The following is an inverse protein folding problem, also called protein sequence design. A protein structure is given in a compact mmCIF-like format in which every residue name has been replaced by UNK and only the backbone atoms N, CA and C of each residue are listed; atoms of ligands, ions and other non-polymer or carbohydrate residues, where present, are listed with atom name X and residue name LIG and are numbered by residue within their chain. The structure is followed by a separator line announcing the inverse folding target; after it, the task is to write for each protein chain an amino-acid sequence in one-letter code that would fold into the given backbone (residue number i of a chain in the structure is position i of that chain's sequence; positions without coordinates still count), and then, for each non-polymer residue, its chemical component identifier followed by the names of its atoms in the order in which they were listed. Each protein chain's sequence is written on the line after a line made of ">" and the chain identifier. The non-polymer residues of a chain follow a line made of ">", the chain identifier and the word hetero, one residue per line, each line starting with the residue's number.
data_IF_065240638167
#
_entry.id   IF_065240638167
#
_cell.length_a   1.000
_cell.length_b   1.000
_cell.length_c   1.000
_cell.angle_alpha   90.00
_cell.angle_beta   90.00
_cell.angle_gamma   90.00
#
_symmetry.space_group_name_H-M   'P 1'
#
loop_
_entity.id
_entity.type
_entity.pdbx_description
1 polymer ?
#
# COMPACT_ATOMS: atom_id res chain seq x y z
N UNK A 1 13.65 -18.16 -9.58
CA UNK A 1 13.24 -16.80 -10.00
C UNK A 1 14.48 -16.30 -11.05
N UNK A 2 14.31 -16.01 -11.98
CA UNK A 2 15.74 -15.41 -13.10
C UNK A 2 15.74 -14.02 -12.78
N UNK A 3 17.13 -14.05 -12.14
CA UNK A 3 17.47 -12.60 -12.35
C UNK A 3 17.36 -11.41 -13.45
N UNK A 4 16.16 -10.33 -13.46
CA UNK A 4 16.51 -9.75 -14.74
C UNK A 4 16.67 -8.12 -14.34
N UNK A 5 17.50 -7.56 -14.29
CA UNK A 5 18.17 -6.07 -14.17
C UNK A 5 17.69 -5.23 -14.88
N UNK A 6 17.00 -5.08 -15.77
CA UNK A 6 16.18 -4.23 -16.72
C UNK A 6 14.90 -3.82 -16.36
N UNK A 7 14.41 -4.69 -15.62
CA UNK A 7 12.89 -4.90 -15.14
C UNK A 7 12.54 -3.75 -14.55
N UNK A 8 11.82 -2.75 -14.87
CA UNK A 8 11.33 -1.80 -14.28
C UNK A 8 11.39 -1.65 -12.56
N UNK A 9 11.70 -1.07 -11.92
CA UNK A 9 11.69 -0.91 -10.28
C UNK A 9 10.50 -0.41 -9.87
N UNK A 10 9.29 -0.88 -9.89
CA UNK A 10 7.54 -0.83 -9.71
C UNK A 10 7.38 -0.39 -7.77
N UNK A 11 8.79 -1.05 -7.32
CA UNK A 11 8.34 -0.94 -5.89
C UNK A 11 9.80 -0.33 -5.04
N UNK A 12 9.41 0.82 -5.19
CA UNK A 12 10.24 2.01 -4.70
C UNK A 12 9.93 2.30 -3.26
N UNK A 13 8.46 2.63 -3.03
CA UNK A 13 7.72 3.24 -1.78
C UNK A 13 6.62 1.88 -2.01
N UNK A 14 6.87 2.00 -0.42
CA UNK A 14 5.47 1.18 0.05
C UNK A 14 4.42 1.65 1.29
N UNK A 15 3.54 1.36 1.03
CA UNK A 15 2.29 2.44 1.96
C UNK A 15 1.47 1.47 2.44
N UNK A 16 0.88 1.96 3.26
CA UNK A 16 0.16 1.26 4.81
C UNK A 16 -1.25 2.02 4.75
N UNK A 17 -2.40 2.07 5.07
CA UNK A 17 -3.29 2.44 6.05
C UNK A 17 -3.67 1.83 7.12
N UNK A 18 -3.22 3.11 8.12
CA UNK A 18 -3.47 3.12 9.68
C UNK A 18 -4.78 2.21 10.14
N UNK A 19 -5.64 2.08 9.40
CA UNK A 19 -6.88 1.70 9.81
C UNK A 19 -6.88 -0.12 9.79
N UNK A 20 -6.12 -0.53 9.17
CA UNK A 20 -5.88 -1.67 8.98
C UNK A 20 -5.06 -2.12 10.27
N UNK A 21 -4.24 -1.17 10.85
CA UNK A 21 -3.38 -1.16 12.37
C UNK A 21 -5.01 -1.52 13.04
N UNK A 22 -5.70 -0.48 12.91
CA UNK A 22 -7.21 -0.65 14.21
C UNK A 22 -7.68 -1.88 14.02
N UNK A 23 -7.79 -2.56 12.50
CA UNK A 23 -8.73 -3.20 12.94
C UNK A 23 -7.80 -4.80 13.27
N UNK A 24 -6.30 -4.74 13.00
CA UNK A 24 -5.97 -5.98 13.78
C UNK A 24 -5.63 -6.05 15.03
N UNK A 25 -5.57 -4.15 15.59
CA UNK A 25 -5.68 -4.69 17.62
C UNK A 25 -6.93 -4.80 18.39
N UNK A 26 -8.30 -4.70 17.51
CA UNK A 26 -9.12 -5.62 17.87
C UNK A 26 -9.12 -7.13 17.77
N UNK A 27 -8.33 -7.30 17.20
CA UNK A 27 -7.59 -9.30 16.78
C UNK A 27 -6.61 -9.58 17.45
N UNK A 28 -6.10 -8.82 18.90
CA UNK A 28 -5.06 -9.19 19.50
C UNK A 28 -3.66 -8.71 18.53
N UNK A 29 -3.47 -8.25 17.57
CA UNK A 29 -2.41 -8.22 16.80
C UNK A 29 -2.12 -6.47 17.27
N UNK A 30 -1.13 -6.07 17.64
CA UNK A 30 -0.14 -4.74 17.95
C UNK A 30 0.99 -4.64 16.65
N UNK A 31 -0.03 -3.72 16.61
CA UNK A 31 1.18 -3.45 15.25
C UNK A 31 1.11 -1.50 15.25
N UNK A 32 2.30 -1.44 14.92
CA UNK A 32 2.60 0.24 14.46
C UNK A 32 3.39 0.57 13.67
N UNK A 33 3.24 1.74 13.27
CA UNK A 33 3.84 2.55 11.84
C UNK A 33 5.36 1.84 11.61
N UNK A 34 5.73 1.46 10.52
CA UNK A 34 7.21 0.98 9.90
C UNK A 34 6.92 -0.83 10.34
N UNK A 35 5.92 -1.27 11.22
CA UNK A 35 6.34 -2.22 11.56
C UNK A 35 6.20 -3.55 10.62
N UNK A 36 5.46 -3.59 9.02
CA UNK A 36 5.14 -3.92 8.03
C UNK A 36 6.12 -3.87 6.94
N UNK A 37 6.86 -3.09 7.49
CA UNK A 37 8.14 -2.66 6.34
C UNK A 37 7.66 -1.45 5.27
N UNK A 38 6.46 -1.24 5.84
CA UNK A 38 6.09 0.45 5.10
C UNK A 38 6.57 1.21 4.91
N UNK A 39 7.03 2.09 4.17
CA UNK A 39 7.50 3.62 4.27
C UNK A 39 6.82 4.63 4.51
N UNK A 40 5.52 4.55 4.33
CA UNK A 40 4.54 5.57 4.74
C UNK A 40 3.54 5.12 5.10
N UNK A 41 2.88 6.01 6.95
CA UNK A 41 1.66 4.87 6.64
C UNK A 41 0.88 6.61 6.34
N UNK A 42 -0.80 6.25 6.20
CA UNK A 42 -1.62 6.87 5.83
C UNK A 42 -2.84 6.82 6.30
N UNK A 43 -4.04 7.66 7.33
CA UNK A 43 -4.78 7.69 7.20
C UNK A 43 -6.39 8.44 7.05
N UNK A 44 -7.38 8.24 6.56
CA UNK A 44 -8.13 8.75 5.56
C UNK A 44 -7.93 8.50 3.93
N UNK A 45 -7.23 7.75 3.95
CA UNK A 45 -7.12 7.38 2.37
C UNK A 45 -7.40 5.97 1.80
N UNK A 46 -8.81 5.58 1.34
CA UNK A 46 -8.64 4.22 0.46
C UNK A 46 -7.75 4.03 -0.44
N UNK A 47 -6.25 3.57 0.16
CA UNK A 47 -5.87 3.15 -0.56
C UNK A 47 -5.42 2.30 -2.06
N UNK A 48 -6.58 1.48 -0.74
CA UNK A 48 -6.66 0.10 -2.11
C UNK A 48 -7.61 -0.18 -3.09
N UNK A 49 -8.95 0.78 -2.42
CA UNK A 49 -9.84 1.68 -3.43
C UNK A 49 -9.33 2.22 -4.92
N UNK A 50 -7.89 2.63 -4.86
CA UNK A 50 -7.32 3.59 -5.82
C UNK A 50 -7.62 3.07 -7.21
N UNK A 51 -7.81 3.72 -8.28
CA UNK A 51 -6.92 2.99 -9.53
C UNK A 51 -5.50 3.16 -10.00
N UNK A 52 -5.42 2.19 -10.61
CA UNK A 52 -3.63 2.23 -11.02
C UNK A 52 -3.16 3.22 -11.77
N UNK A 53 -2.19 3.92 -11.60
CA UNK A 53 -1.59 5.11 -12.01
C UNK A 53 -2.09 6.30 -10.98
N UNK A 54 -2.91 6.22 -10.10
CA UNK A 54 -3.45 7.64 -9.67
C UNK A 54 -2.21 7.90 -8.97
N UNK A 55 -2.38 9.77 -8.31
CA UNK A 55 -0.57 10.65 -7.82
C UNK A 55 -1.15 10.69 -7.04
N UNK A 56 -0.33 10.36 -5.51
CA UNK A 56 -0.31 10.73 -4.39
C UNK A 56 0.39 11.75 -3.90
N UNK A 57 -0.01 13.25 -4.20
CA UNK A 57 0.28 14.37 -3.58
C UNK A 57 0.47 14.65 -2.25
N UNK A 58 2.29 14.38 -1.66
CA UNK A 58 2.43 14.38 -0.60
C UNK A 58 3.51 15.49 -0.18
N UNK A 59 2.58 16.29 1.37
CA UNK A 59 3.22 17.56 1.39
C UNK A 59 3.25 18.40 0.57
N UNK A 60 4.39 19.28 0.41
CA UNK A 60 4.47 20.42 -1.07
C UNK A 60 5.44 19.81 -2.23
N UNK A 61 5.67 19.01 -2.03
CA UNK A 61 6.42 18.69 -3.36
C UNK A 61 6.26 17.32 -3.88
N UNK A 62 6.25 16.19 -2.78
CA UNK A 62 6.50 15.13 -3.33
C UNK A 62 5.47 14.48 -3.97
N UNK A 63 5.79 13.70 -5.27
CA UNK A 63 4.36 13.00 -5.92
C UNK A 63 4.97 11.37 -6.08
N UNK A 64 3.76 10.81 -5.87
CA UNK A 64 4.24 9.23 -6.07
C UNK A 64 3.05 8.66 -6.94
N UNK A 65 3.53 8.02 -7.98
CA UNK A 65 2.49 7.22 -8.76
C UNK A 65 2.35 5.71 -7.80
N UNK A 66 1.12 4.88 -7.85
CA UNK A 66 0.57 3.77 -7.47
C UNK A 66 0.82 3.59 -8.35
N UNK A 67 1.09 1.95 -8.12
CA UNK A 67 1.54 0.88 -9.02
C UNK A 67 0.68 -0.32 -9.08
N UNK A 68 0.53 -0.53 -7.76
CA UNK A 68 -0.38 -1.94 -7.48
C UNK A 68 -0.36 -2.21 -6.25
N UNK A 69 -1.08 -3.61 -5.96
CA UNK A 69 -0.96 -3.91 -4.51
C UNK A 69 0.59 -4.65 -4.02
N UNK A 70 0.38 -4.58 -2.84
CA UNK A 70 1.73 -5.00 -2.35
C UNK A 70 1.14 -6.37 -1.75
N UNK A 71 2.13 -7.37 -2.03
CA UNK A 71 2.42 -8.98 -2.00
C UNK A 71 2.36 -9.75 -0.15
N UNK A 72 1.71 -10.05 0.12
CA UNK A 72 1.72 -10.38 1.56
C UNK A 72 2.89 -11.67 1.13
N UNK A 73 3.71 -11.64 2.00
CA UNK A 73 4.91 -12.34 2.27
C UNK A 73 5.03 -13.19 3.70
N UNK A 74 5.75 -14.51 4.06
CA UNK A 74 6.16 -15.10 5.01
C UNK A 74 6.56 -14.14 6.12
N UNK A 75 7.63 -13.42 5.67
CA UNK A 75 7.65 -12.23 6.74
C UNK A 75 6.98 -11.90 8.14
N UNK A 76 5.48 -11.22 7.29
CA UNK A 76 4.50 -10.80 8.19
C UNK A 76 4.39 -11.70 9.52
N UNK A 77 4.86 -12.78 9.23
CA UNK A 77 4.13 -14.29 10.05
C UNK A 77 5.59 -14.25 11.11
N UNK A 78 6.86 -13.83 10.72
CA UNK A 78 7.86 -13.53 11.26
C UNK A 78 8.02 -12.71 12.23
N UNK A 79 7.68 -11.43 11.73
CA UNK A 79 7.14 -10.53 12.70
C UNK A 79 6.21 -11.00 13.86
N UNK A 80 5.16 -11.54 13.47
CA UNK A 80 3.94 -11.87 14.79
C UNK A 80 2.74 -13.08 14.06
N UNK A 81 3.33 -14.17 14.54
CA UNK A 81 2.39 -15.52 14.54
C UNK A 81 1.35 -15.08 14.15
N UNK A 82 0.71 -15.68 12.89
CA UNK A 82 -1.18 -15.57 12.55
C UNK A 82 -1.47 -14.33 11.46
N UNK A 83 -0.74 -13.25 12.18
CA UNK A 83 -0.51 -12.02 11.52
C UNK A 83 -1.10 -12.00 9.83
N UNK A 84 -0.27 -12.86 9.05
CA UNK A 84 -0.60 -13.07 7.87
C UNK A 84 -2.01 -13.43 7.40
N UNK A 85 -2.43 -13.89 7.96
CA UNK A 85 -3.84 -14.98 7.87
C UNK A 85 -4.85 -13.42 7.97
N UNK A 86 -4.52 -12.63 8.69
CA UNK A 86 -5.53 -11.41 9.43
C UNK A 86 -5.46 -10.31 8.06
N UNK A 87 -4.17 -10.08 7.13
CA UNK A 87 -4.27 -9.58 6.00
C UNK A 87 -4.92 -9.67 4.98
N UNK A 88 -5.35 -11.37 4.81
CA UNK A 88 -6.25 -11.75 3.20
C UNK A 88 -7.44 -10.74 3.72
N UNK A 89 -8.20 -11.19 2.95
CA UNK A 89 -9.79 -10.05 2.62
C UNK A 89 -10.15 -11.00 1.20
N UNK A 90 -11.73 -11.48 1.37
CA UNK A 90 -12.35 -11.37 0.38
C UNK A 90 -13.05 -10.45 -0.42
N UNK A 91 -13.04 -9.56 -1.20
CA UNK A 91 -13.77 -8.83 -2.07
C UNK A 91 -15.39 -9.41 -2.13
N UNK A 92 -16.32 -8.69 -1.69
CA UNK A 92 -17.56 -9.02 -1.13
C UNK A 92 -18.28 -9.24 -2.29
N UNK A 93 -17.74 -8.43 -3.61
CA UNK A 93 -18.72 -8.22 -4.79
C UNK A 93 -18.39 -8.66 -5.94
N UNK A 94 -16.91 -9.43 -5.38
CA UNK A 94 -16.44 -9.95 -6.68
C UNK A 94 -16.04 -11.33 -6.25
N UNK A 95 -16.24 -11.71 -4.83
CA UNK A 95 -15.82 -12.80 -4.49
C UNK A 95 -13.92 -13.31 -4.47
N UNK A 96 -13.56 -13.04 -5.25
CA UNK A 96 -12.34 -12.69 -5.27
C UNK A 96 -11.40 -12.35 -4.08
N UNK A 97 -9.90 -13.23 -4.12
CA UNK A 97 -9.05 -12.43 -3.12
C UNK A 97 -8.48 -11.56 -3.07
N UNK A 98 -8.72 -10.41 -2.30
CA UNK A 98 -7.65 -9.28 -2.17
C UNK A 98 -6.77 -9.22 -0.81
N UNK A 99 -5.58 -8.18 -1.06
CA UNK A 99 -4.77 -8.26 0.35
C UNK A 99 -4.85 -6.99 1.07
N UNK A 100 -4.85 -6.63 2.39
CA UNK A 100 -5.07 -5.75 2.48
C UNK A 100 -3.44 -5.34 3.18
N UNK A 101 -2.50 -5.61 2.62
CA UNK A 101 -1.10 -5.54 2.90
C UNK A 101 -0.44 -4.08 2.20
N UNK A 102 -1.66 -2.75 1.90
CA UNK A 102 -1.60 -1.62 1.26
C UNK A 102 -0.96 -1.70 -0.47
N UNK A 103 -0.22 -0.95 -0.60
CA UNK A 103 0.22 -0.33 -2.13
C UNK A 103 1.68 -0.34 -2.10
N UNK A 104 2.06 -0.49 -3.63
CA UNK A 104 3.48 0.35 -3.94
C UNK A 104 3.14 1.37 -4.97
N UNK A 105 4.16 1.85 -5.06
CA UNK A 105 3.88 3.41 -5.75
C UNK A 105 5.77 3.74 -6.08
N UNK A 106 5.83 4.30 -7.41
CA UNK A 106 7.12 4.61 -7.62
C UNK A 106 6.99 6.09 -7.71
N UNK A 107 8.29 6.95 -7.40
CA UNK A 107 8.47 8.74 -7.34
C UNK A 107 8.86 9.26 -8.61
N UNK A 108 7.47 10.00 -8.81
CA UNK A 108 7.26 11.07 -9.79
C UNK A 108 8.26 12.22 -9.94
N UNK A 109 7.88 12.85 -8.26
CA UNK A 109 8.63 13.76 -8.55
C UNK A 109 8.78 13.50 -6.43
N UNK A 110 10.07 13.97 -6.68
CA UNK A 110 11.13 13.79 -5.62
C UNK A 110 10.56 14.96 -4.63
N UNK A 111 10.75 15.18 -3.14
CA UNK A 111 10.40 16.16 -1.84
C UNK A 111 10.62 15.51 -1.22
N UNK A 112 10.86 16.37 -0.08
CA UNK A 112 10.58 16.06 1.70
C UNK A 112 9.41 15.81 2.13
N UNK A 113 9.09 15.00 2.41
CA UNK A 113 7.81 14.09 3.40
C UNK A 113 8.65 14.08 4.78
N UNK A 114 7.19 15.30 5.38
CA UNK A 114 7.19 14.86 7.04
C UNK A 114 6.15 14.32 7.57
N UNK A 115 6.04 13.40 8.72
CA UNK A 115 5.09 13.28 9.64
C UNK A 115 3.75 14.37 9.45
N UNK A 116 2.61 13.86 9.38
CA UNK A 116 1.27 14.75 9.24
C UNK A 116 1.16 15.58 8.47
N UNK A 117 2.20 15.35 6.91
CA UNK A 117 1.93 16.01 5.53
C UNK A 117 0.61 15.48 5.11
N UNK A 118 -0.23 16.28 4.86
CA UNK A 118 -1.69 16.31 4.19
C UNK A 118 -1.38 15.25 2.58
N UNK A 119 -1.93 14.33 2.14
CA UNK A 119 -2.19 13.69 1.11
C UNK A 119 -3.23 13.79 0.44
N UNK A 120 -2.86 14.56 -0.78
CA UNK A 120 -4.05 15.04 -1.96
C UNK A 120 -4.08 13.64 -2.86
N UNK A 121 -5.18 12.85 -3.45
CA UNK A 121 -4.89 12.10 -4.52
C UNK A 121 -6.20 12.93 -5.68
N UNK A 122 -5.05 12.10 -7.07
CA UNK A 122 -5.43 12.47 -7.95
C UNK A 122 -5.65 11.13 -9.13
N UNK A 123 -6.97 10.79 -9.14
CA UNK A 123 -6.72 10.10 -10.01
C UNK A 123 -6.49 10.01 -11.47
N UNK A 124 -6.65 8.53 -12.30
CA UNK A 124 -5.93 9.24 -13.30
C UNK A 124 -7.10 9.19 -14.68
N UNK A 125 -7.01 9.29 -15.68
CA UNK A 125 -8.16 9.88 -16.81
C UNK A 125 -8.81 8.38 -17.05
N UNK A 126 -10.34 8.76 -16.74
CA UNK A 126 -10.96 7.66 -17.36
C UNK A 126 -11.06 6.62 -18.47
N UNK A 127 -10.70 5.35 -18.78
CA UNK A 127 -11.15 4.34 -17.80
C UNK A 127 -10.83 4.23 -16.61
N UNK A 128 -11.03 3.93 -15.28
CA UNK A 128 -10.07 3.66 -14.16
C UNK A 128 -9.75 2.13 -14.43
N UNK A 129 -8.81 1.62 -13.71
CA UNK A 129 -8.35 -0.06 -13.90
C UNK A 129 -7.72 0.22 -12.47
N UNK A 130 -8.60 -1.01 -11.99
CA UNK A 130 -8.49 -1.57 -9.99
C UNK A 130 -6.58 -2.10 -9.80
N UNK A 131 -6.23 -2.12 -9.16
CA UNK A 131 -4.23 -2.77 -8.71
C UNK A 131 -4.41 -3.88 -8.85
N UNK A 132 -3.57 -4.16 -9.18
CA UNK A 132 -3.29 -5.55 -9.64
C UNK A 132 -2.05 -6.08 -8.26
N UNK A 133 -1.86 -7.03 -8.29
CA UNK A 133 -0.47 -7.50 -7.54
C UNK A 133 0.91 -6.99 -8.49
N UNK A 134 1.93 -6.02 -7.81
CA UNK A 134 3.45 -5.98 -8.19
C UNK A 134 4.27 -6.28 -7.68
#
# INVERSE_FOLDING_TARGET
>A
MTYEPDLPNLRQVHLMHEELFDELALKGFEVSAGQLGENITTRGVDLLGLPTGSLLHLGEQAVLEVTGLRNPCAKINDFRKGLLGEVFAMDPLSGEFTFKCGVMAVVRCGGTVRPDDSIHVEAPPAPHRPLERV
#
